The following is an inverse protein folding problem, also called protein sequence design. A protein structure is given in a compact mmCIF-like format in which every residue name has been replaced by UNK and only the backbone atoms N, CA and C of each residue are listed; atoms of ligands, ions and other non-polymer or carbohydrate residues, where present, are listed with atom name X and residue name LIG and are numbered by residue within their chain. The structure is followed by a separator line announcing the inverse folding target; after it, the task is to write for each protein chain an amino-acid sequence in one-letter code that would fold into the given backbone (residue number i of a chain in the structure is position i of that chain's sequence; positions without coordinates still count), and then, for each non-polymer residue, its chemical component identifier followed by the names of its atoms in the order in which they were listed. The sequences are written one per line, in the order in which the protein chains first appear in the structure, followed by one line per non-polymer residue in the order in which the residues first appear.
data_IF_323743784500
#
_entry.id   IF_323743784500
#
_cell.length_a   1.000
_cell.length_b   1.000
_cell.length_c   1.000
_cell.angle_alpha   90.00
_cell.angle_beta   90.00
_cell.angle_gamma   90.00
#
_symmetry.space_group_name_H-M   'P 1'
#
loop_
_entity.id
_entity.type
_entity.pdbx_description
1 polymer ?
#
# COMPACT_ATOMS: atom_id res chain seq x y z
N UNK A 1 2.06 -29.91 34.55
CA UNK A 1 3.14 -30.20 33.54
C UNK A 1 3.07 -29.06 32.57
N UNK A 2 3.12 -27.88 32.80
CA UNK A 2 3.85 -26.78 32.24
C UNK A 2 5.54 -26.55 32.55
N UNK A 3 5.79 -26.71 34.12
CA UNK A 3 7.45 -26.11 34.70
C UNK A 3 8.29 -27.18 33.79
N UNK A 4 7.90 -28.38 33.02
CA UNK A 4 8.96 -29.78 32.80
C UNK A 4 8.75 -29.82 31.19
N UNK A 5 7.79 -29.10 30.59
CA UNK A 5 7.66 -29.09 28.96
C UNK A 5 7.86 -27.75 28.63
N UNK A 6 8.81 -27.61 27.59
CA UNK A 6 8.94 -26.39 27.47
C UNK A 6 7.80 -26.13 26.12
N UNK A 7 7.14 -25.51 25.98
CA UNK A 7 5.87 -25.56 24.70
C UNK A 7 5.83 -23.91 24.44
N UNK A 8 6.52 -22.70 24.98
CA UNK A 8 6.33 -21.51 24.85
C UNK A 8 7.22 -21.59 23.19
N UNK A 9 6.78 -20.63 22.05
CA UNK A 9 7.65 -20.95 20.55
C UNK A 9 8.08 -19.20 20.70
N UNK A 10 9.20 -18.69 20.46
CA UNK A 10 9.07 -16.81 19.75
C UNK A 10 10.34 -17.23 18.77
N UNK A 11 9.42 -16.61 17.61
CA UNK A 11 9.98 -16.94 15.99
C UNK A 11 10.23 -15.18 15.93
N UNK A 12 11.51 -15.29 15.78
CA UNK A 12 12.02 -13.56 15.13
C UNK A 12 11.96 -13.60 13.34
N UNK A 13 11.55 -12.83 12.54
CA UNK A 13 11.79 -12.58 11.11
C UNK A 13 13.13 -11.57 11.13
N UNK A 14 14.32 -12.10 10.32
CA UNK A 14 15.58 -11.54 11.26
C UNK A 14 15.90 -10.13 9.60
N UNK A 15 15.40 -10.30 8.46
CA UNK A 15 14.74 -9.17 7.99
C UNK A 15 14.33 -7.68 8.50
N UNK A 16 13.52 -8.05 8.99
CA UNK A 16 12.21 -6.94 9.52
C UNK A 16 12.38 -6.38 11.22
N UNK A 17 12.96 -7.45 11.78
CA UNK A 17 13.27 -7.68 13.04
C UNK A 17 11.89 -8.10 14.06
N UNK A 18 10.48 -8.69 13.28
CA UNK A 18 9.51 -8.47 13.96
C UNK A 18 9.73 -10.04 14.40
N UNK A 19 9.39 -9.73 15.97
CA UNK A 19 9.17 -11.08 16.70
C UNK A 19 7.70 -11.44 17.15
N UNK A 20 7.68 -12.81 16.86
CA UNK A 20 6.07 -13.13 17.48
C UNK A 20 6.85 -14.14 18.65
N UNK A 21 5.98 -14.25 19.83
CA UNK A 21 5.65 -14.78 20.96
C UNK A 21 4.37 -15.51 20.74
N UNK A 22 4.03 -17.15 21.00
CA UNK A 22 2.95 -17.88 21.07
C UNK A 22 3.14 -19.31 22.27
N UNK A 23 2.23 -18.77 23.20
CA UNK A 23 2.36 -19.95 24.19
C UNK A 23 0.35 -20.51 24.54
N UNK A 24 -0.19 -20.60 23.79
CA UNK A 24 -1.33 -21.08 23.50
C UNK A 24 -1.41 -22.63 23.81
N UNK A 25 -1.25 -23.17 23.16
CA UNK A 25 -1.00 -24.40 23.24
C UNK A 25 -0.41 -25.25 23.57
N UNK A 26 -0.87 -26.71 24.39
CA UNK A 26 0.63 -27.75 25.12
C UNK A 26 1.21 -28.36 24.08
N UNK A 27 1.36 -28.30 23.20
CA UNK A 27 2.15 -28.40 22.01
C UNK A 27 3.05 -27.77 21.48
N UNK A 28 4.60 -27.61 21.51
CA UNK A 28 5.64 -27.03 20.79
C UNK A 28 5.19 -26.59 19.88
N UNK A 29 4.39 -27.65 18.77
CA UNK A 29 4.78 -27.67 17.24
C UNK A 29 3.58 -26.78 17.15
N UNK A 30 2.21 -27.21 17.78
CA UNK A 30 1.03 -26.20 17.34
C UNK A 30 1.29 -24.53 18.15
N UNK A 31 2.17 -24.47 18.33
CA UNK A 31 2.44 -22.92 19.24
C UNK A 31 3.57 -22.36 18.08
N UNK A 32 4.61 -23.27 17.48
CA UNK A 32 5.41 -22.88 16.46
C UNK A 32 4.74 -22.09 14.97
N UNK A 33 3.42 -23.13 14.58
CA UNK A 33 2.69 -23.35 13.65
C UNK A 33 1.55 -21.97 13.65
N UNK A 34 1.18 -21.74 14.70
CA UNK A 34 -0.15 -20.61 14.93
C UNK A 34 1.13 -19.02 15.15
N UNK A 35 2.70 -19.46 15.64
CA UNK A 35 3.58 -18.02 15.66
C UNK A 35 3.60 -18.00 13.92
N UNK A 36 3.93 -18.41 13.24
CA UNK A 36 4.48 -18.47 11.68
C UNK A 36 3.45 -18.02 11.50
N UNK A 37 2.24 -17.74 11.44
CA UNK A 37 0.58 -17.97 10.83
C UNK A 37 0.32 -16.59 11.14
N UNK A 38 1.19 -15.78 12.62
CA UNK A 38 0.51 -14.48 12.89
C UNK A 38 1.83 -13.37 12.55
N UNK A 39 2.97 -14.35 12.15
CA UNK A 39 4.13 -13.87 11.73
C UNK A 39 3.93 -13.35 10.26
N UNK A 40 3.18 -13.76 9.41
CA UNK A 40 2.73 -14.12 8.08
C UNK A 40 1.69 -13.04 8.03
N UNK A 41 0.80 -12.52 8.64
CA UNK A 41 -0.21 -11.65 9.20
C UNK A 41 0.60 -10.53 9.26
N UNK A 42 1.67 -9.97 9.95
CA UNK A 42 2.16 -9.03 10.53
C UNK A 42 2.88 -8.61 9.11
N UNK A 43 3.88 -9.42 8.15
CA UNK A 43 4.73 -9.03 7.37
C UNK A 43 4.03 -8.57 6.54
N UNK A 44 2.81 -9.40 6.15
CA UNK A 44 1.69 -8.52 4.53
C UNK A 44 0.89 -7.39 5.08
N UNK A 45 1.46 -7.17 6.20
CA UNK A 45 0.20 -5.71 6.97
C UNK A 45 1.57 -5.08 6.50
N UNK A 46 2.42 -5.11 6.91
CA UNK A 46 3.72 -3.92 6.51
C UNK A 46 3.90 -3.79 5.32
N UNK A 47 4.22 -4.88 4.20
CA UNK A 47 4.17 -5.21 2.75
C UNK A 47 2.85 -4.11 1.93
N UNK A 48 1.76 -4.47 2.81
CA UNK A 48 1.11 -3.71 1.87
C UNK A 48 0.93 -1.64 2.41
N UNK A 49 1.79 -1.85 4.06
CA UNK A 49 1.84 -0.05 4.21
C UNK A 49 3.13 0.20 3.37
N UNK A 50 4.14 -0.78 2.85
CA UNK A 50 5.42 -0.25 2.89
C UNK A 50 4.98 -0.47 0.53
N UNK A 51 3.87 -0.77 0.36
CA UNK A 51 3.09 -0.56 -0.91
C UNK A 51 2.24 0.56 -1.28
N UNK A 52 1.47 0.84 -0.23
CA UNK A 52 0.24 1.95 -0.13
C UNK A 52 1.86 3.39 -0.29
N UNK A 53 2.47 3.06 1.28
CA UNK A 53 3.58 4.59 0.45
C UNK A 53 4.20 4.78 -0.91
N UNK A 54 4.74 4.32 -1.27
CA UNK A 54 5.62 3.67 -2.90
C UNK A 54 4.52 4.25 -3.85
N UNK A 55 3.46 4.19 -3.41
CA UNK A 55 1.95 4.36 -4.47
C UNK A 55 2.04 6.01 -4.25
N UNK A 56 1.79 6.60 -2.99
CA UNK A 56 1.83 7.65 -2.32
C UNK A 56 2.92 8.79 -2.78
N UNK A 57 4.64 8.36 -2.58
CA UNK A 57 5.20 8.92 -3.14
C UNK A 57 5.08 9.45 -4.98
N UNK A 58 4.69 8.00 -5.02
CA UNK A 58 4.72 7.95 -6.95
C UNK A 58 3.67 9.06 -7.36
N UNK A 59 1.92 9.29 -6.61
CA UNK A 59 1.36 10.17 -6.56
C UNK A 59 1.65 11.54 -6.66
N UNK A 60 2.62 11.93 -5.93
CA UNK A 60 2.78 13.41 -5.42
C UNK A 60 1.87 13.89 -4.72
N UNK A 61 2.22 15.16 -4.69
CA UNK A 61 0.93 15.99 -4.00
C UNK A 61 -0.36 15.43 -4.38
N UNK A 62 -1.16 15.37 -3.37
CA UNK A 62 -2.52 15.35 -3.90
C UNK A 62 -3.18 16.57 -4.36
N UNK A 63 -3.00 16.71 -5.90
CA UNK A 63 -3.97 17.90 -6.45
C UNK A 63 -5.72 17.78 -5.88
N UNK A 64 -6.26 19.10 -5.51
CA UNK A 64 -7.38 19.15 -5.44
C UNK A 64 -7.78 19.26 -7.02
N UNK A 65 -9.21 18.34 -6.81
CA UNK A 65 -9.87 18.84 -8.30
C UNK A 65 -10.51 19.85 -8.35
N UNK A 66 -9.97 21.10 -7.53
CA UNK A 66 -11.17 22.44 -8.10
C UNK A 66 -10.58 22.80 -9.31
N UNK A 67 -11.47 23.84 -9.48
CA UNK A 67 -11.38 24.91 -10.50
C UNK A 67 -10.43 25.79 -10.29
N UNK A 68 -9.24 26.09 -11.73
CA UNK A 68 -8.17 26.19 -11.79
C UNK A 68 -6.81 25.42 -11.93
N UNK A 69 -7.23 24.11 -11.51
CA UNK A 69 -6.01 23.27 -11.11
C UNK A 69 -5.57 22.56 -12.65
N UNK A 70 -6.72 22.31 -13.69
CA UNK A 70 -6.84 21.83 -14.87
C UNK A 70 -5.55 22.04 -15.79
N UNK A 71 -5.03 20.91 -16.13
CA UNK A 71 -4.40 21.02 -17.04
C UNK A 71 -4.67 21.09 -18.72
N UNK A 72 -5.82 20.43 -18.74
CA UNK A 72 -6.41 20.64 -20.37
C UNK A 72 -7.72 21.00 -20.44
N UNK A 73 -8.33 21.80 -20.98
CA UNK A 73 -9.27 22.39 -21.68
C UNK A 73 -10.06 21.77 -22.83
N UNK A 74 -11.37 20.74 -22.60
CA UNK A 74 -11.74 20.32 -24.00
C UNK A 74 -13.12 21.43 -23.82
N UNK A 75 -13.42 22.24 -24.86
CA UNK A 75 -14.32 22.81 -25.38
C UNK A 75 -14.97 22.66 -26.32
N UNK A 76 -16.45 21.86 -26.67
CA UNK A 76 -17.06 21.47 -27.67
C UNK A 76 -17.83 22.58 -28.43
N UNK A 77 -18.51 23.91 -27.23
CA UNK A 77 -19.30 24.37 -28.19
C UNK A 77 -19.08 26.10 -27.16
N UNK A 78 -19.22 27.27 -28.33
CA UNK A 78 -19.69 27.23 -29.21
C UNK A 78 -18.45 26.71 -30.74
N UNK A 79 -17.49 26.27 -30.04
CA UNK A 79 -16.14 26.15 -31.39
C UNK A 79 -15.78 24.58 -30.33
N UNK A 80 -14.88 24.22 -31.31
CA UNK A 80 -14.37 22.80 -30.97
C UNK A 80 -13.05 23.23 -30.66
N UNK A 81 -12.46 23.12 -29.38
CA UNK A 81 -11.16 23.45 -29.03
C UNK A 81 -10.43 22.86 -28.36
N UNK A 82 -9.75 21.81 -27.94
CA UNK A 82 -8.75 21.50 -27.30
C UNK A 82 -7.26 22.22 -27.07
N UNK A 83 -7.11 22.61 -25.68
CA UNK A 83 -6.32 23.60 -24.92
C UNK A 83 -5.48 22.67 -23.87
N UNK A 84 -3.88 22.44 -24.25
CA UNK A 84 -2.97 21.86 -22.97
C UNK A 84 -2.64 23.24 -22.34
N UNK A 85 -2.97 23.55 -20.92
CA UNK A 85 -2.39 24.51 -20.01
C UNK A 85 -1.53 24.33 -19.79
N UNK A 86 -0.44 23.38 -20.02
CA UNK A 86 0.68 23.31 -19.75
C UNK A 86 1.97 23.97 -20.91
N UNK A 87 1.45 23.38 -21.84
CA UNK A 87 2.53 23.17 -23.21
C UNK A 87 1.78 24.82 -23.53
N UNK A 88 0.64 25.31 -23.55
CA UNK A 88 0.13 26.44 -24.23
C UNK A 88 0.09 25.89 -25.83
N UNK A 89 -0.18 24.53 -25.96
CA UNK A 89 -0.34 24.19 -27.36
C UNK A 89 -2.26 23.98 -27.50
N UNK A 90 -2.90 24.17 -28.46
CA UNK A 90 -4.18 24.26 -28.84
C UNK A 90 -4.07 23.56 -30.35
N UNK A 91 -5.52 23.14 -30.46
CA UNK A 91 -5.90 22.37 -31.63
C UNK A 91 -7.65 22.52 -31.95
N UNK A 92 -7.76 22.15 -33.02
CA UNK A 92 -9.35 22.67 -32.86
C UNK A 92 -9.78 21.12 -33.44
N UNK A 93 -8.91 20.57 -33.82
CA UNK A 93 -9.34 19.08 -34.06
C UNK A 93 -9.31 18.14 -33.49
N UNK A 94 -11.21 17.67 -32.96
CA UNK A 94 -11.15 16.97 -31.68
C UNK A 94 -11.49 15.72 -31.86
N UNK A 95 -11.12 15.24 -32.98
CA UNK A 95 -11.68 14.06 -33.25
C UNK A 95 -10.26 13.19 -33.93
N UNK A 96 -9.30 13.97 -34.11
CA UNK A 96 -7.49 13.97 -34.50
C UNK A 96 -7.61 13.43 -35.53
#
# INVERSE_FOLDING_TARGET
NVNKVETAVRVTHLPTGIAVRCTQERSQLQNKEKALQLLKARLLVLAREQHAQKIADIRGDIVEAAWGNQIRNYVFHPYQLVKDVRTNWETTDVQG
#
